data_IF_426977819678
#
_entry.id   IF_426977819678
#
_cell.length_a   1.000
_cell.length_b   1.000
_cell.length_c   1.000
_cell.angle_alpha   90.00
_cell.angle_beta   90.00
_cell.angle_gamma   90.00
#
_symmetry.space_group_name_H-M   'P 1'
#
loop_
_entity.id
_entity.type
_entity.pdbx_description
1 polymer ?
#
# COMPACT_ATOMS: atom_id res chain seq x y z
N UNK A 1 -7.69 4.81 -23.93
CA UNK A 1 -7.48 6.28 -23.62
C UNK A 1 -8.64 6.57 -23.38
N UNK A 2 -9.84 7.05 -24.22
CA UNK A 2 -11.25 7.83 -23.89
C UNK A 2 -11.98 6.62 -22.77
N UNK A 3 -12.18 5.46 -22.52
CA UNK A 3 -12.97 4.94 -20.92
C UNK A 3 -12.16 5.09 -20.02
N UNK A 4 -10.89 5.19 -20.16
CA UNK A 4 -10.17 5.46 -18.66
C UNK A 4 -10.70 6.99 -18.15
N UNK A 5 -10.43 7.93 -19.27
CA UNK A 5 -10.59 9.39 -18.95
C UNK A 5 -12.15 9.33 -18.28
N UNK A 6 -13.34 8.76 -18.85
CA UNK A 6 -14.64 8.75 -18.65
C UNK A 6 -14.78 7.61 -17.27
N UNK A 7 -14.12 6.92 -17.53
CA UNK A 7 -13.78 6.05 -15.85
C UNK A 7 -13.44 7.62 -15.08
N UNK A 8 -12.66 7.78 -14.96
CA UNK A 8 -11.75 8.86 -13.99
C UNK A 8 -12.76 9.60 -13.59
N UNK A 9 -13.74 9.78 -14.42
CA UNK A 9 -14.65 11.45 -14.06
C UNK A 9 -15.59 10.25 -13.62
N UNK A 10 -16.22 9.75 -14.42
CA UNK A 10 -17.08 8.94 -13.31
C UNK A 10 -17.09 8.87 -12.06
N UNK A 11 -15.73 8.27 -11.42
CA UNK A 11 -15.32 8.24 -10.23
C UNK A 11 -15.52 9.85 -9.33
N UNK A 12 -14.79 10.08 -10.07
CA UNK A 12 -15.10 12.33 -9.68
C UNK A 12 -16.42 12.51 -8.87
N UNK A 13 -17.41 11.96 -9.96
CA UNK A 13 -18.78 13.00 -10.09
C UNK A 13 -19.59 11.75 -9.09
N UNK A 14 -19.68 10.66 -8.65
CA UNK A 14 -19.88 9.82 -7.82
C UNK A 14 -19.77 10.06 -6.22
N UNK A 15 -17.96 10.56 -6.19
CA UNK A 15 -17.69 10.86 -4.97
C UNK A 15 -18.11 12.45 -4.55
N UNK A 16 -18.37 13.17 -5.67
CA UNK A 16 -19.06 14.76 -5.34
C UNK A 16 -20.47 14.34 -5.39
N UNK A 17 -21.31 13.68 -5.43
CA UNK A 17 -22.83 13.30 -5.22
C UNK A 17 -22.77 13.03 -3.66
N UNK A 18 -22.03 11.84 -3.43
CA UNK A 18 -21.88 11.05 -2.21
C UNK A 18 -21.68 12.53 -1.16
N UNK A 19 -20.93 13.19 -1.49
CA UNK A 19 -20.12 14.29 -0.55
C UNK A 19 -21.88 14.91 0.19
N UNK A 20 -21.24 14.90 1.27
CA UNK A 20 -21.93 15.60 2.36
C UNK A 20 -22.34 16.77 2.40
N UNK A 21 -21.27 17.67 1.77
CA UNK A 21 -20.89 19.00 2.12
C UNK A 21 -20.26 19.31 0.93
N UNK A 22 -20.79 19.64 -0.08
CA UNK A 22 -20.63 20.10 -1.31
C UNK A 22 -19.49 21.53 -1.37
N UNK A 23 -19.67 21.91 -0.92
CA UNK A 23 -18.85 23.31 -0.26
C UNK A 23 -18.02 23.56 0.33
N UNK A 24 -17.77 22.62 0.97
CA UNK A 24 -16.13 22.32 2.27
C UNK A 24 -15.81 21.56 1.35
N UNK A 25 -15.76 20.95 -0.18
CA UNK A 25 -14.46 20.23 -0.87
C UNK A 25 -13.53 20.87 -1.05
N UNK A 26 -12.53 20.57 -0.24
CA UNK A 26 -11.08 21.17 -0.31
C UNK A 26 -10.56 20.47 -1.64
N UNK A 27 -11.02 21.73 -2.58
CA UNK A 27 -10.36 21.40 -4.54
C UNK A 27 -8.91 21.70 -4.48
N UNK A 28 -8.14 21.86 -3.69
CA UNK A 28 -6.90 21.67 -3.87
C UNK A 28 -6.07 20.63 -3.24
N UNK A 29 -6.51 20.27 -2.20
CA UNK A 29 -6.30 18.29 -2.02
C UNK A 29 -6.20 17.47 -2.77
N UNK A 30 -7.33 17.63 -3.58
CA UNK A 30 -8.10 16.58 -4.67
C UNK A 30 -6.93 16.57 -5.57
N UNK A 31 -6.79 18.05 -6.02
CA UNK A 31 -5.90 18.42 -7.52
C UNK A 31 -4.85 17.68 -6.97
N UNK A 32 -3.76 18.34 -6.18
CA UNK A 32 -2.51 17.82 -5.31
C UNK A 32 -2.37 16.03 -5.44
N UNK A 33 -3.30 15.47 -4.67
CA UNK A 33 -3.12 14.33 -4.45
C UNK A 33 -3.56 13.57 -6.33
N UNK A 34 -4.39 13.96 -7.05
CA UNK A 34 -4.42 14.00 -8.48
C UNK A 34 -3.29 13.99 -9.12
N UNK A 35 -2.36 14.79 -9.02
CA UNK A 35 -1.11 15.49 -9.58
C UNK A 35 -0.69 14.32 -8.96
N UNK A 36 -0.36 13.96 -7.77
CA UNK A 36 0.98 13.21 -7.60
C UNK A 36 0.90 11.51 -8.20
N UNK A 37 -0.79 11.34 -8.12
CA UNK A 37 -0.82 10.32 -8.81
C UNK A 37 -0.62 9.81 -9.63
N UNK A 38 -0.32 11.05 -10.44
CA UNK A 38 -0.42 11.01 -12.07
C UNK A 38 1.45 11.24 -12.51
N UNK A 39 1.72 11.53 -11.37
CA UNK A 39 3.17 11.84 -11.62
C UNK A 39 3.98 10.72 -10.83
N UNK A 40 3.46 10.06 -10.16
CA UNK A 40 4.18 8.81 -9.71
C UNK A 40 3.86 7.44 -10.78
N UNK A 41 2.29 7.62 -11.78
CA UNK A 41 2.15 6.45 -12.53
C UNK A 41 2.86 7.20 -14.08
N UNK A 42 3.68 8.14 -14.43
CA UNK A 42 4.07 8.62 -15.34
C UNK A 42 5.41 8.61 -14.74
N UNK A 43 6.16 8.45 -13.49
CA UNK A 43 7.60 7.96 -13.37
C UNK A 43 8.00 6.72 -13.76
N UNK A 44 6.70 5.99 -13.21
CA UNK A 44 7.15 4.45 -12.94
C UNK A 44 6.43 3.93 -14.28
N UNK A 45 6.04 4.34 -15.19
CA UNK A 45 5.75 3.59 -16.47
C UNK A 45 6.36 4.51 -17.56
N UNK A 46 6.79 5.23 -17.73
CA UNK A 46 7.42 6.14 -18.71
C UNK A 46 9.06 6.23 -18.53
N UNK A 47 9.22 7.02 -17.25
CA UNK A 47 10.56 7.33 -17.17
C UNK A 47 11.54 6.59 -16.77
N UNK A 48 12.53 7.06 -17.63
CA UNK A 48 13.83 5.62 -17.49
C UNK A 48 14.12 5.56 -16.06
N UNK A 49 14.65 6.49 -15.77
CA UNK A 49 14.57 6.86 -14.32
C UNK A 49 14.29 5.72 -13.14
N UNK A 50 12.81 6.35 -12.83
CA UNK A 50 11.94 6.27 -12.64
C UNK A 50 11.81 4.61 -12.38
N UNK A 51 11.60 3.83 -13.80
CA UNK A 51 11.88 2.02 -14.19
C UNK A 51 12.97 1.55 -13.47
N UNK A 52 14.08 2.24 -13.74
CA UNK A 52 15.09 1.72 -13.00
C UNK A 52 15.30 1.75 -11.47
N UNK A 53 14.59 2.48 -10.73
CA UNK A 53 14.12 2.29 -9.61
C UNK A 53 13.22 1.60 -9.12
N UNK A 54 12.67 1.02 -9.49
CA UNK A 54 11.30 0.46 -9.89
C UNK A 54 11.78 -1.19 -9.62
N UNK A 55 13.26 -1.39 -10.92
CA UNK A 55 13.38 -2.56 -11.23
C UNK A 55 14.50 -2.70 -9.74
N UNK A 56 14.91 -1.55 -9.13
CA UNK A 56 15.99 -2.15 -8.24
C UNK A 56 15.41 -2.54 -6.77
N UNK A 57 14.18 -1.97 -6.81
CA UNK A 57 13.10 -2.08 -5.55
C UNK A 57 12.53 -3.45 -5.38
N UNK A 58 12.00 -3.95 -7.13
CA UNK A 58 11.61 -5.38 -7.35
C UNK A 58 12.44 -6.21 -7.07
N UNK A 59 13.85 -6.33 -7.58
CA UNK A 59 14.84 -7.04 -7.10
C UNK A 59 15.36 -7.52 -5.81
N UNK A 60 15.28 -6.38 -4.76
CA UNK A 60 14.96 -5.94 -3.83
C UNK A 60 14.19 -7.27 -2.90
N UNK A 61 12.59 -7.05 -3.12
CA UNK A 61 11.79 -7.81 -3.06
C UNK A 61 11.92 -9.76 -3.80
N UNK A 62 12.70 -9.57 -4.42
CA UNK A 62 12.33 -11.28 -4.83
C UNK A 62 13.70 -11.41 -4.20
N UNK A 63 14.35 -10.92 -4.14
CA UNK A 63 15.77 -11.65 -3.11
C UNK A 63 15.16 -11.70 -1.51
N UNK A 64 14.40 -11.28 -1.21
CA UNK A 64 13.33 -11.23 0.23
C UNK A 64 12.76 -12.84 0.37
N UNK A 65 11.87 -12.84 -0.95
CA UNK A 65 11.31 -13.93 -1.52
C UNK A 65 12.11 -15.28 -1.80
N UNK A 66 13.16 -15.23 -2.17
CA UNK A 66 13.84 -16.17 -2.61
C UNK A 66 14.65 -16.54 -0.71
N UNK A 67 15.36 -16.20 0.26
CA UNK A 67 15.48 -15.90 1.23
C UNK A 67 14.31 -16.67 2.39
N UNK A 68 12.85 -16.55 1.78
CA UNK A 68 12.11 -16.89 2.48
C UNK A 68 11.81 -18.59 1.99
N UNK A 69 12.12 -18.59 0.12
CA UNK A 69 11.73 -20.12 -0.16
C UNK A 69 12.94 -20.75 0.23
N UNK A 70 14.25 -20.22 1.06
CA UNK A 70 14.97 -21.17 1.24
C UNK A 70 15.08 -21.47 2.69
N UNK A 71 13.78 -21.09 3.46
CA UNK A 71 13.73 -21.42 5.01
C UNK A 71 12.47 -22.18 5.08
N UNK A 72 11.45 -22.16 3.77
CA UNK A 72 10.25 -23.19 3.26
C UNK A 72 11.11 -24.26 2.92
N UNK A 73 12.29 -24.65 2.30
CA UNK A 73 12.66 -25.87 1.65
C UNK A 73 13.31 -26.60 2.90
N UNK A 74 13.74 -25.47 3.58
CA UNK A 74 14.18 -26.43 5.08
C UNK A 74 13.44 -27.06 5.95
N UNK A 75 11.93 -26.53 6.32
CA UNK A 75 10.97 -27.26 6.52
C UNK A 75 10.29 -28.08 6.14
N UNK A 76 9.76 -27.74 5.03
CA UNK A 76 9.43 -28.50 4.28
C UNK A 76 9.81 -29.31 3.19
N UNK A 77 11.31 -29.45 3.04
CA UNK A 77 11.97 -30.61 1.87
C UNK A 77 11.36 -30.64 0.34
N UNK A 78 10.95 -31.65 0.44
CA UNK A 78 11.27 -32.14 -1.10
C UNK A 78 9.68 -31.37 -1.71
N UNK A 79 8.64 -31.03 -0.29
CA UNK A 79 7.22 -30.59 -0.36
C UNK A 79 7.69 -29.17 -1.06
N UNK A 80 8.54 -28.34 -0.54
CA UNK A 80 8.97 -27.15 -1.50
C UNK A 80 8.96 -27.26 -3.06
N UNK A 81 9.54 -28.15 -3.66
CA UNK A 81 9.86 -28.49 -4.86
C UNK A 81 9.04 -28.45 -5.63
N UNK A 82 7.58 -29.09 -4.96
CA UNK A 82 6.02 -29.20 -6.13
C UNK A 82 5.55 -27.68 -5.71
N UNK A 83 5.84 -26.90 -6.73
CA UNK A 83 5.54 -25.76 -7.40
C UNK A 83 3.98 -25.45 -6.90
N UNK A 84 3.17 -26.92 -7.10
CA UNK A 84 2.10 -27.16 -7.33
C UNK A 84 0.91 -26.62 -5.75
N UNK A 85 1.77 -26.91 -4.33
CA UNK A 85 1.60 -26.89 -3.32
C UNK A 85 1.32 -25.44 -3.23
N UNK A 86 0.13 -24.63 -3.39
CA UNK A 86 -0.35 -23.56 -2.82
C UNK A 86 -0.09 -23.72 -1.41
N UNK A 87 -0.22 -24.36 -0.22
CA UNK A 87 -0.05 -23.60 0.81
C UNK A 87 1.50 -23.47 1.88
N UNK A 88 2.17 -24.90 0.63
CA UNK A 88 3.71 -24.34 1.40
C UNK A 88 4.56 -23.08 0.55
N UNK A 89 3.92 -22.96 -0.99
CA UNK A 89 4.89 -21.78 -1.60
C UNK A 89 4.56 -20.49 -1.42
N UNK A 90 3.06 -20.63 -1.33
CA UNK A 90 2.53 -19.27 -1.20
C UNK A 90 2.17 -18.71 0.75
N UNK A 91 1.27 -19.19 0.95
CA UNK A 91 0.94 -19.37 2.33
C UNK A 91 2.82 -18.72 3.13
N UNK A 92 3.84 -19.66 2.42
CA UNK A 92 4.86 -19.73 3.41
C UNK A 92 5.63 -18.85 3.40
N UNK A 93 6.19 -18.36 1.81
CA UNK A 93 6.12 -16.66 1.89
C UNK A 93 5.38 -15.80 2.71
N UNK A 94 4.13 -15.68 2.54
CA UNK A 94 3.37 -14.52 3.35
C UNK A 94 3.60 -14.73 4.72
N UNK A 95 3.50 -15.63 5.28
CA UNK A 95 3.85 -15.68 6.94
C UNK A 95 5.41 -15.19 7.05
N UNK A 96 6.20 -15.77 6.64
CA UNK A 96 7.70 -15.25 6.76
C UNK A 96 7.39 -13.16 6.45
N UNK A 97 7.02 -13.23 5.23
CA UNK A 97 6.85 -11.53 4.75
C UNK A 97 5.93 -11.02 6.05
N UNK A 98 5.09 -11.15 6.70
CA UNK A 98 4.41 -10.91 7.59
C UNK A 98 5.06 -11.01 8.61
N UNK A 99 5.96 -11.77 9.44
CA UNK A 99 6.83 -12.50 10.32
C UNK A 99 8.30 -10.98 10.68
N UNK A 100 8.71 -11.15 9.18
CA UNK A 100 9.95 -10.25 8.93
C UNK A 100 9.41 -8.83 8.79
N UNK A 101 7.79 -8.61 8.89
CA UNK A 101 7.02 -6.54 8.85
C UNK A 101 7.19 -6.48 10.31
N UNK A 102 6.61 -7.81 11.19
CA UNK A 102 6.53 -7.57 12.47
C UNK A 102 8.22 -7.13 13.36
N UNK A 103 8.94 -8.36 12.66
CA UNK A 103 10.35 -7.87 13.55
C UNK A 103 10.70 -6.26 13.07
N UNK A 104 10.87 -5.99 12.42
CA UNK A 104 11.24 -4.56 11.49
C UNK A 104 10.02 -3.02 12.49
N UNK A 105 8.68 -3.61 12.57
CA UNK A 105 8.11 -3.06 13.38
C UNK A 105 8.72 -3.09 14.77
N UNK A 106 8.49 -4.17 15.45
CA UNK A 106 9.90 -4.26 16.34
C UNK A 106 10.58 -2.94 17.00
N UNK A 107 11.28 -2.78 15.83
CA UNK A 107 12.87 -2.47 16.22
C UNK A 107 12.63 -0.95 15.67
N UNK A 108 11.37 -0.03 15.64
CA UNK A 108 11.05 1.18 14.83
C UNK A 108 11.33 1.64 13.52
N UNK A 109 11.57 0.38 12.82
CA UNK A 109 12.16 0.63 11.60
C UNK A 109 11.06 1.11 10.57
N UNK A 110 9.82 0.55 10.92
CA UNK A 110 8.50 0.71 10.00
C UNK A 110 8.20 2.21 10.76
N UNK A 111 7.63 2.15 11.87
CA UNK A 111 7.70 3.88 12.40
C UNK A 111 8.25 4.99 11.87
N UNK A 112 9.48 4.74 11.65
CA UNK A 112 9.88 5.61 11.42
C UNK A 112 9.76 6.05 9.52
N UNK A 113 10.24 4.97 8.41
CA UNK A 113 9.56 5.08 7.22
C UNK A 113 7.92 5.90 7.28
N UNK A 114 6.82 5.08 7.73
CA UNK A 114 5.52 5.28 7.80
C UNK A 114 5.61 7.00 8.32
N UNK A 115 5.97 7.46 9.47
CA UNK A 115 6.18 8.34 9.84
C UNK A 115 6.62 9.45 8.77
N UNK A 116 7.85 9.41 7.96
CA UNK A 116 8.96 10.49 7.26
C UNK A 116 7.70 10.05 5.47
N UNK A 117 7.21 9.03 5.37
CA UNK A 117 6.19 9.45 3.99
C UNK A 117 4.86 9.88 4.69
N UNK A 118 4.13 9.33 5.35
CA UNK A 118 3.05 9.96 6.23
C UNK A 118 3.15 11.45 6.47
N UNK A 119 3.93 11.82 7.26
CA UNK A 119 4.48 13.21 7.44
C UNK A 119 4.99 14.06 5.66
N UNK A 120 5.42 13.54 5.13
CA UNK A 120 5.64 14.25 3.76
C UNK A 120 4.23 14.53 3.24
N UNK A 121 3.66 13.80 2.82
CA UNK A 121 2.43 13.78 2.20
C UNK A 121 1.60 14.75 2.94
N UNK A 122 1.09 14.21 4.08
CA UNK A 122 0.25 15.04 4.53
C UNK A 122 0.88 16.75 5.25
N UNK A 123 1.93 17.33 4.51
CA UNK A 123 2.27 18.70 4.63
C UNK A 123 1.85 18.76 2.94
N UNK A 124 1.95 18.01 2.31
CA UNK A 124 2.35 18.57 0.37
C UNK A 124 0.23 18.46 0.41
N UNK A 125 -0.30 17.16 0.88
CA UNK A 125 -1.83 17.10 0.84
C UNK A 125 -2.49 18.31 1.42
N UNK A 126 -2.45 18.65 2.42
CA UNK A 126 -2.77 19.59 3.66
C UNK A 126 -3.69 18.42 4.50
N UNK A 127 -3.32 17.33 4.62
CA UNK A 127 -4.64 16.37 5.38
C UNK A 127 -3.72 16.03 6.64
N UNK A 128 -4.98 15.95 7.57
CA UNK A 128 -4.46 15.60 8.90
C UNK A 128 -3.18 14.81 8.65
N UNK A 129 -1.93 14.38 10.04
CA UNK A 129 -1.42 13.51 9.97
C UNK A 129 -1.72 12.11 10.43
N UNK A 130 -2.88 11.85 11.23
CA UNK A 130 -3.36 11.00 11.50
C UNK A 130 -3.97 9.65 10.15
N UNK A 131 -4.66 10.36 9.38
CA UNK A 131 -5.44 9.74 8.31
C UNK A 131 -4.32 9.51 7.38
N UNK A 132 -3.49 10.32 7.11
CA UNK A 132 -2.07 10.08 5.95
C UNK A 132 -1.34 9.09 6.74
N UNK A 133 -0.99 8.82 7.76
CA UNK A 133 -0.18 7.66 8.55
C UNK A 133 -0.51 6.40 8.26
N UNK A 134 -1.76 6.28 8.47
CA UNK A 134 -2.74 5.17 8.59
C UNK A 134 -2.76 4.91 6.73
N UNK A 135 -2.97 5.83 5.98
CA UNK A 135 -3.04 5.35 4.76
C UNK A 135 -1.10 4.92 4.45
N UNK A 136 -0.11 5.78 4.92
CA UNK A 136 0.66 5.25 4.01
C UNK A 136 1.28 4.10 5.32
N UNK A 137 0.90 3.67 6.12
CA UNK A 137 1.01 2.46 7.07
C UNK A 137 0.15 1.47 6.21
N UNK A 138 -0.98 1.80 5.40
CA UNK A 138 -1.48 0.16 4.71
C UNK A 138 -0.99 0.01 3.96
N UNK A 139 0.66 0.60 3.10
CA UNK A 139 1.39 0.05 1.90
C UNK A 139 2.02 -0.78 2.50
N UNK A 140 2.46 -1.07 3.82
CA UNK A 140 3.41 -1.99 4.12
C UNK A 140 2.05 -3.49 5.00
N UNK A 141 1.08 -2.94 5.89
CA UNK A 141 0.11 -3.47 6.94
C UNK A 141 -0.64 -3.94 5.77
N UNK A 142 -1.65 -5.05 6.62
CA UNK A 142 -2.82 -4.84 5.86
C UNK A 142 -3.94 -3.82 6.26
N UNK A 143 -4.90 -3.82 5.17
CA UNK A 143 -6.09 -2.94 5.45
C UNK A 143 -6.68 -2.76 7.28
N UNK A 144 -6.49 -4.14 8.03
CA UNK A 144 -6.89 -4.46 9.34
C UNK A 144 -6.25 -4.07 10.00
N UNK A 145 -4.38 -3.98 9.82
CA UNK A 145 -3.70 -3.60 11.53
C UNK A 145 -3.31 -2.31 11.05
N UNK A 146 -3.33 -1.19 9.59
CA UNK A 146 -3.07 -0.13 9.75
C UNK A 146 -3.73 0.95 10.04
N UNK A 147 -5.25 0.59 10.54
CA UNK A 147 -6.14 1.83 11.65
C UNK A 147 -5.55 1.39 12.76
N UNK A 148 -4.95 -0.06 13.39
CA UNK A 148 -4.42 0.13 15.09
C UNK A 148 -3.72 1.05 15.32
N UNK A 149 -2.44 1.57 14.61
CA UNK A 149 -1.77 2.57 14.89
C UNK A 149 -2.61 3.48 15.42
N UNK A 150 -3.29 4.21 15.02
CA UNK A 150 -4.18 5.25 15.62
C UNK A 150 -5.16 4.98 16.10
N UNK A 151 -5.58 3.93 16.57
CA UNK A 151 -6.79 3.43 17.31
C UNK A 151 -6.98 4.55 18.52
N UNK A 152 -5.93 4.88 19.82
CA UNK A 152 -5.80 5.64 20.89
C UNK A 152 -6.16 7.10 20.02
N UNK A 153 -5.96 7.40 18.99
CA UNK A 153 -7.16 8.47 18.01
C UNK A 153 -8.29 8.51 17.11
N UNK A 154 -8.84 7.26 17.59
CA UNK A 154 -9.91 7.73 16.62
C UNK A 154 -11.15 8.13 17.14
N UNK A 155 -11.38 8.34 18.42
CA UNK A 155 -12.21 8.66 18.87
C UNK A 155 -12.39 10.47 18.55
N UNK A 156 -11.36 10.80 18.14
CA UNK A 156 -10.87 12.32 17.79
C UNK A 156 -10.95 12.53 16.52
N UNK A 157 -11.17 11.94 15.53
CA UNK A 157 -10.92 11.67 14.02
C UNK A 157 -12.59 12.33 14.01
N UNK A 158 -12.02 13.40 13.31
CA UNK A 158 -13.76 13.79 11.84
C UNK A 158 -13.98 12.51 11.21
N UNK A 159 -15.65 12.92 10.72
CA UNK A 159 -15.55 11.93 9.97
C UNK A 159 -15.45 11.89 8.75
N UNK A 160 -14.99 13.05 8.35
CA UNK A 160 -13.63 12.97 6.86
C UNK A 160 -12.71 12.23 6.93
N UNK A 161 -11.58 12.41 8.44
CA UNK A 161 -10.66 11.56 8.53
C UNK A 161 -11.04 10.18 8.56
N UNK A 162 -12.36 9.80 9.64
CA UNK A 162 -12.23 8.43 9.88
C UNK A 162 -12.84 7.47 8.68
N UNK A 163 -13.75 8.38 7.14
CA UNK A 163 -14.03 8.13 5.96
C UNK A 163 -12.37 7.55 5.04
N UNK A 164 -11.30 8.91 5.16
CA UNK A 164 -10.54 8.43 4.31
C UNK A 164 -9.66 7.00 4.22
N UNK A 165 -9.65 6.53 6.05
CA UNK A 165 -9.06 5.84 6.57
C UNK A 165 -9.68 4.69 6.46
N UNK A 166 -11.01 4.74 6.11
CA UNK A 166 -11.55 3.55 5.53
C UNK A 166 -11.51 2.83 4.34
N UNK A 167 -11.68 4.18 3.49
CA UNK A 167 -11.91 4.28 2.19
C UNK A 167 -10.15 3.86 1.48
N UNK A 168 -8.91 4.66 2.26
CA UNK A 168 -7.48 3.79 2.26
C UNK A 168 -7.35 2.27 2.57
N UNK A 169 -8.15 1.63 3.42
CA UNK A 169 -7.85 0.35 3.64
C UNK A 169 -8.55 -0.17 2.21
N UNK A 170 -9.82 -0.16 2.23
CA UNK A 170 -10.72 -0.89 0.95
C UNK A 170 -10.16 -0.74 -0.46
N UNK A 171 -9.99 0.39 -0.60
CA UNK A 171 -8.90 0.78 -2.31
C UNK A 171 -7.65 0.87 -2.54
N UNK A 172 -6.87 -0.23 -1.63
CA UNK A 172 -5.47 -0.62 -1.59
C UNK A 172 -4.96 -2.08 -0.69
N UNK A 173 -3.85 -2.07 -1.50
CA UNK A 173 -3.82 -3.42 -1.22
C UNK A 173 -2.31 -3.49 -0.40
N UNK A 174 -1.92 -4.33 0.30
CA UNK A 174 -0.85 -4.48 1.29
C UNK A 174 0.32 -4.77 0.38
N UNK A 175 1.81 -4.52 0.56
CA UNK A 175 2.86 -4.92 0.13
C UNK A 175 2.79 -6.84 0.21
N UNK A 176 2.30 -7.27 1.40
CA UNK A 176 2.77 -8.50 1.43
C UNK A 176 1.55 -9.65 0.69
N UNK A 177 0.28 -8.73 0.55
CA UNK A 177 -0.30 -9.47 -0.58
C UNK A 177 0.22 -8.79 -1.96
N UNK A 178 0.44 -8.11 -2.40
CA UNK A 178 1.27 -8.16 -3.71
C UNK A 178 1.92 -8.96 -3.91
N UNK A 179 3.09 -9.59 -2.96
CA UNK A 179 4.10 -10.53 -3.03
C UNK A 179 3.28 -11.87 -3.20
N UNK A 180 2.30 -11.86 -2.79
CA UNK A 180 1.49 -13.03 -2.82
C UNK A 180 0.95 -13.56 -4.45
N UNK A 181 0.33 -12.18 -5.07
CA UNK A 181 0.17 -12.50 -6.12
C UNK A 181 1.10 -12.24 -7.00
N UNK A 182 2.55 -11.49 -6.86
CA UNK A 182 3.50 -12.16 -7.82
C UNK A 182 4.04 -13.77 -8.09
N UNK A 183 3.65 -14.36 -6.84
CA UNK A 183 3.91 -15.70 -6.49
C UNK A 183 3.10 -16.89 -7.21
N UNK A 184 1.43 -16.13 -7.58
CA UNK A 184 0.54 -16.63 -8.04
C UNK A 184 0.92 -16.29 -9.91
N UNK A 185 2.07 -15.59 -10.49
CA UNK A 185 2.11 -15.75 -11.32
C UNK A 185 1.77 -14.33 -12.72
N UNK A 186 1.36 -13.35 -11.59
CA UNK A 186 0.88 -12.11 -11.65
C UNK A 186 2.26 -10.71 -11.71
N UNK A 187 2.67 -10.44 -13.05
CA UNK A 187 4.24 -9.97 -12.99
C UNK A 187 3.64 -8.08 -11.91
N UNK A 188 4.73 -8.15 -11.16
CA UNK A 188 4.54 -6.94 -9.89
C UNK A 188 5.17 -5.74 -11.13
#
# INVERSE_FOLDING_TARGET
ILNCIIGIIFVFLVAFLISNNKKKINWKTVIIGFLIQFIFAFAALKWSVGKYILSRISLGVQSVIDYAKEGISFIFGSLSNDGSIFAVNVLGVIIFISALVSVLYYLGVMQFVIKLIGGGLSKLLGTSKLETISSAANIFLGQTEAPLLIKPYVEKLTESELFTVMVGGLASVSGSILVGYSLLGIPI
#
